data_IF_254665974005
#
_entry.id   IF_254665974005
#
_cell.length_a   1.000
_cell.length_b   1.000
_cell.length_c   1.000
_cell.angle_alpha   90.00
_cell.angle_beta   90.00
_cell.angle_gamma   90.00
#
_symmetry.space_group_name_H-M   'P 1'
#
loop_
_entity.id
_entity.type
_entity.pdbx_description
1 polymer ?
#
# COMPACT_ATOMS: atom_id res chain seq x y z
N UNK A 1 -21.19 13.15 0.65
CA UNK A 1 -20.55 13.08 2.18
C UNK A 1 -20.03 14.60 2.76
N UNK A 2 -19.21 14.59 2.72
CA UNK A 2 -18.07 15.99 2.48
C UNK A 2 -19.06 17.32 2.20
N UNK A 3 -20.00 17.07 1.23
CA UNK A 3 -21.29 18.22 1.74
C UNK A 3 -22.27 18.26 2.53
N UNK A 4 -22.19 16.90 3.61
CA UNK A 4 -23.00 17.15 4.67
C UNK A 4 -22.39 17.24 5.90
N UNK A 5 -21.27 16.83 5.98
CA UNK A 5 -20.65 16.96 7.47
C UNK A 5 -20.23 17.95 7.47
N UNK A 6 -19.43 18.51 6.29
CA UNK A 6 -18.34 19.65 6.31
C UNK A 6 -17.09 19.44 6.90
N UNK A 7 -15.38 19.59 5.91
CA UNK A 7 -15.00 19.55 6.30
C UNK A 7 -13.68 18.94 7.24
N UNK A 8 -14.92 20.17 8.12
CA UNK A 8 -14.47 20.26 9.58
C UNK A 8 -14.88 19.00 10.52
N UNK A 9 -15.78 18.43 10.56
CA UNK A 9 -16.08 17.04 11.29
C UNK A 9 -15.62 16.27 10.33
N UNK A 10 -15.41 15.97 9.49
CA UNK A 10 -15.16 14.34 8.57
C UNK A 10 -13.66 13.83 9.19
N UNK A 11 -13.49 12.97 9.37
CA UNK A 11 -12.64 12.06 10.34
C UNK A 11 -12.30 10.64 8.89
N UNK A 12 -11.26 10.21 9.03
CA UNK A 12 -10.56 9.49 8.46
C UNK A 12 -10.89 8.24 9.01
N UNK A 13 -11.13 6.74 8.73
CA UNK A 13 -12.32 6.58 7.73
C UNK A 13 -13.08 7.55 7.73
N UNK A 14 -14.39 7.56 6.53
CA UNK A 14 -14.91 8.39 6.74
C UNK A 14 -16.35 8.17 7.16
N UNK A 15 -16.58 6.63 7.63
CA UNK A 15 -17.70 5.64 8.58
C UNK A 15 -17.69 6.27 9.93
N UNK A 16 -16.13 7.07 10.38
CA UNK A 16 -16.13 7.39 11.98
C UNK A 16 -16.88 8.68 11.83
N UNK A 17 -17.73 9.43 10.81
CA UNK A 17 -17.96 10.66 11.28
C UNK A 17 -20.03 10.48 11.08
N UNK A 18 -19.93 9.51 11.24
CA UNK A 18 -21.45 8.54 11.12
C UNK A 18 -22.23 8.11 13.13
N UNK A 19 -23.32 8.74 13.16
CA UNK A 19 -23.79 8.92 14.15
C UNK A 19 -23.30 7.79 14.73
N UNK A 20 -23.32 7.29 16.11
CA UNK A 20 -22.93 5.84 17.09
C UNK A 20 -23.86 4.74 16.31
N UNK A 21 -25.35 5.04 16.29
CA UNK A 21 -25.50 3.13 15.50
C UNK A 21 -25.24 3.16 14.14
N UNK A 22 -25.15 4.14 13.29
CA UNK A 22 -24.80 4.17 11.60
C UNK A 22 -23.66 3.29 11.76
N UNK A 23 -22.73 4.02 12.37
CA UNK A 23 -21.15 3.95 12.77
C UNK A 23 -21.18 2.40 12.96
N UNK A 24 -21.90 1.97 14.10
CA UNK A 24 -21.64 0.24 14.49
C UNK A 24 -22.01 -0.54 13.14
N UNK A 25 -23.41 -0.15 12.40
CA UNK A 25 -23.54 -1.30 11.56
C UNK A 25 -22.31 -0.82 10.06
N UNK A 26 -22.39 0.26 9.83
CA UNK A 26 -21.18 0.16 8.45
C UNK A 26 -19.96 -0.55 9.26
N UNK A 27 -19.29 -0.68 10.51
CA UNK A 27 -18.59 -1.42 11.12
C UNK A 27 -18.26 -2.40 11.06
N UNK A 28 -19.51 -3.43 10.69
CA UNK A 28 -20.12 -4.16 11.23
C UNK A 28 -20.06 -4.80 9.82
N UNK A 29 -20.19 -4.64 8.56
CA UNK A 29 -20.41 -4.58 7.42
C UNK A 29 -18.56 -4.49 6.81
N UNK A 30 -17.88 -3.68 7.03
CA UNK A 30 -16.08 -3.37 6.99
C UNK A 30 -15.23 -4.54 7.43
N UNK A 31 -15.49 -5.21 8.84
CA UNK A 31 -15.00 -5.69 9.63
C UNK A 31 -14.66 -7.18 8.76
N UNK A 32 -15.77 -7.52 8.14
CA UNK A 32 -15.30 -9.13 7.75
C UNK A 32 -14.59 -9.04 6.30
N UNK A 33 -14.55 -7.88 5.74
CA UNK A 33 -14.37 -7.63 4.21
C UNK A 33 -13.34 -7.11 4.23
N UNK A 34 -12.46 -6.34 5.52
CA UNK A 34 -11.17 -5.63 5.72
C UNK A 34 -10.79 -7.31 6.38
N UNK A 35 -11.02 -7.82 7.12
CA UNK A 35 -10.19 -9.43 7.65
C UNK A 35 -10.20 -10.59 6.35
N UNK A 36 -10.96 -10.63 5.58
CA UNK A 36 -11.00 -11.23 4.28
C UNK A 36 -9.40 -10.83 3.37
N UNK A 37 -9.76 -9.82 3.01
CA UNK A 37 -9.07 -8.86 2.16
C UNK A 37 -7.00 -8.83 3.06
N UNK A 38 -6.98 -8.56 3.89
CA UNK A 38 -6.06 -8.45 4.93
C UNK A 38 -5.26 -10.00 4.98
N UNK A 39 -6.06 -10.92 5.29
CA UNK A 39 -5.77 -12.69 5.05
C UNK A 39 -5.40 -13.02 3.74
N UNK A 40 -5.66 -12.44 2.65
CA UNK A 40 -6.13 -12.51 1.18
C UNK A 40 -4.36 -12.32 0.72
N UNK A 41 -3.88 -11.06 1.04
CA UNK A 41 -3.13 -10.34 0.77
C UNK A 41 -1.45 -10.84 1.31
N UNK A 42 -1.97 -11.10 2.71
CA UNK A 42 -0.86 -11.73 4.04
C UNK A 42 -0.58 -12.99 2.79
N UNK A 43 -1.33 -13.93 2.73
CA UNK A 43 -1.11 -15.33 1.82
C UNK A 43 -0.44 -15.24 0.71
N UNK A 44 -1.35 -14.26 -0.50
CA UNK A 44 -0.57 -14.16 -1.66
C UNK A 44 1.02 -13.93 -1.62
N UNK A 45 1.71 -12.83 -0.73
CA UNK A 45 3.01 -12.23 -0.26
C UNK A 45 3.62 -14.00 0.49
N UNK A 46 3.12 -14.59 1.32
CA UNK A 46 3.63 -15.73 1.58
C UNK A 46 3.70 -16.81 0.70
N UNK A 47 3.19 -16.58 0.03
CA UNK A 47 3.36 -17.75 -1.29
C UNK A 47 4.34 -17.35 -1.94
N UNK A 48 4.25 -16.27 -2.72
CA UNK A 48 5.31 -15.90 -3.71
C UNK A 48 6.72 -15.24 -2.93
N UNK A 49 6.86 -15.31 -1.44
CA UNK A 49 8.44 -15.58 -0.98
C UNK A 49 8.26 -17.07 -0.89
N UNK A 50 7.89 -17.63 -0.24
CA UNK A 50 7.67 -19.02 -0.29
C UNK A 50 8.37 -19.51 -0.98
N UNK A 51 7.58 -19.71 -2.31
CA UNK A 51 7.92 -19.98 -3.77
C UNK A 51 9.45 -19.02 -3.89
N UNK A 52 10.01 -18.15 -3.94
CA UNK A 52 10.84 -17.88 -4.13
C UNK A 52 12.53 -18.42 -3.25
N UNK A 53 11.89 -18.32 -1.86
CA UNK A 53 13.14 -18.97 -1.29
C UNK A 53 13.10 -20.50 -1.41
N UNK A 54 12.03 -21.32 -1.93
CA UNK A 54 11.91 -22.45 -2.43
C UNK A 54 12.89 -22.80 -3.69
N UNK A 55 12.85 -21.95 -4.27
CA UNK A 55 13.57 -21.69 -6.13
C UNK A 55 15.00 -22.10 -6.11
N UNK A 56 15.68 -22.98 -5.54
CA UNK A 56 17.04 -23.03 -5.12
C UNK A 56 17.27 -24.29 -6.05
N UNK A 57 18.23 -24.69 -7.03
CA UNK A 57 17.80 -25.43 -7.93
C UNK A 57 18.59 -27.00 -7.39
N UNK A 58 17.50 -27.33 -7.07
CA UNK A 58 17.24 -28.87 -6.54
C UNK A 58 15.19 -29.16 -6.29
N UNK A 59 15.08 -29.76 -7.07
CA UNK A 59 13.56 -30.30 -7.06
C UNK A 59 13.17 -30.93 -5.68
N UNK A 60 12.98 -29.78 -4.66
CA UNK A 60 13.05 -30.09 -3.01
C UNK A 60 11.52 -30.84 -2.61
N UNK A 61 11.41 -31.96 -2.70
CA UNK A 61 10.53 -33.00 -2.30
C UNK A 61 9.30 -31.82 -1.08
N UNK A 62 9.71 -30.57 -0.52
CA UNK A 62 9.46 -30.02 0.71
C UNK A 62 8.20 -28.69 0.22
N UNK A 63 8.09 -28.93 -1.20
CA UNK A 63 7.01 -27.73 -2.15
C UNK A 63 5.38 -28.68 -1.92
N UNK A 64 5.84 -29.63 -1.59
CA UNK A 64 4.40 -31.01 -2.33
C UNK A 64 4.35 -31.52 -0.65
N UNK A 65 5.16 -31.96 -0.04
CA UNK A 65 5.10 -33.07 1.02
C UNK A 65 5.25 -31.98 2.84
N UNK A 66 4.62 -32.30 3.61
CA UNK A 66 4.28 -32.15 4.79
C UNK A 66 5.45 -31.97 5.66
N UNK A 67 6.61 -31.63 4.97
CA UNK A 67 8.22 -31.40 5.96
C UNK A 67 7.56 -30.47 7.25
N UNK A 68 7.90 -30.42 8.07
CA UNK A 68 8.39 -29.78 9.58
C UNK A 68 9.00 -28.62 9.13
N UNK A 69 9.95 -28.44 8.28
CA UNK A 69 10.69 -27.44 7.61
C UNK A 69 9.89 -26.63 6.52
N UNK A 70 9.06 -27.37 6.29
CA UNK A 70 8.33 -26.20 5.10
C UNK A 70 7.15 -25.96 6.25
N UNK A 71 6.39 -26.55 7.24
CA UNK A 71 5.79 -25.72 7.89
C UNK A 71 6.77 -24.79 9.05
N UNK A 72 8.08 -24.84 9.40
CA UNK A 72 8.17 -23.80 9.70
C UNK A 72 8.84 -22.19 9.10
N UNK A 73 9.17 -22.90 7.86
CA UNK A 73 9.66 -21.84 7.23
C UNK A 73 8.34 -21.09 6.61
N UNK A 74 7.08 -21.58 6.16
CA UNK A 74 5.69 -20.78 6.07
C UNK A 74 5.41 -20.32 7.62
N UNK A 75 5.41 -20.42 8.71
CA UNK A 75 4.82 -19.93 9.92
C UNK A 75 6.11 -19.14 10.01
N UNK A 76 7.21 -19.11 9.92
CA UNK A 76 8.48 -17.62 10.01
C UNK A 76 7.92 -17.07 9.01
N UNK A 77 7.48 -17.03 7.57
CA UNK A 77 7.08 -15.70 6.77
C UNK A 77 6.12 -15.34 7.34
N UNK A 78 5.00 -15.75 7.34
CA UNK A 78 3.65 -15.43 7.70
C UNK A 78 3.78 -14.72 9.24
N UNK A 79 4.81 -14.61 10.20
CA UNK A 79 4.80 -14.16 11.36
C UNK A 79 5.52 -13.32 11.64
N UNK A 80 7.02 -13.14 10.26
CA UNK A 80 7.57 -12.00 10.30
C UNK A 80 7.05 -10.85 9.45
N UNK A 81 5.74 -11.42 8.35
CA UNK A 81 5.25 -10.03 7.56
C UNK A 81 3.95 -9.48 8.54
N UNK A 82 3.57 -10.14 9.53
CA UNK A 82 2.59 -9.51 10.78
C UNK A 82 3.19 -8.61 11.31
N UNK A 83 4.65 -9.35 12.24
CA UNK A 83 5.36 -8.11 12.89
C UNK A 83 5.81 -6.93 12.41
N UNK A 84 6.26 -7.33 11.05
CA UNK A 84 6.47 -5.56 10.00
C UNK A 84 5.56 -4.99 10.57
N UNK A 85 3.93 -5.37 10.18
CA UNK A 85 2.47 -5.10 9.84
C UNK A 85 2.00 -4.23 11.06
N UNK A 86 2.22 -5.09 12.64
CA UNK A 86 2.35 -4.57 13.76
C UNK A 86 2.86 -3.10 13.89
N UNK A 87 4.28 -3.27 13.41
CA UNK A 87 5.32 -2.12 13.87
C UNK A 87 5.04 -0.74 12.62
N UNK A 88 4.62 -1.45 11.75
CA UNK A 88 3.76 -0.22 10.69
C UNK A 88 2.77 0.52 11.30
N UNK A 89 1.74 0.11 11.76
CA UNK A 89 0.62 0.26 12.54
C UNK A 89 0.74 0.95 13.37
N UNK A 90 1.95 0.85 14.50
CA UNK A 90 2.46 1.60 15.81
C UNK A 90 2.75 2.83 15.52
N UNK A 91 3.71 2.59 14.37
CA UNK A 91 4.48 3.81 14.02
C UNK A 91 3.81 4.75 13.02
N UNK A 92 2.62 3.99 12.68
CA UNK A 92 1.78 5.84 12.06
C UNK A 92 0.41 5.37 12.21
N UNK A 93 0.30 6.49 13.34
CA UNK A 93 -0.90 6.25 14.21
C UNK A 93 -2.30 6.35 13.27
N UNK A 94 -1.80 7.46 12.31
CA UNK A 94 -3.31 7.99 11.12
C UNK A 94 -3.26 6.90 10.10
N UNK A 95 -4.50 7.37 10.31
CA UNK A 95 -5.07 5.76 8.53
C UNK A 95 -4.65 6.56 7.25
N UNK A 96 -5.33 8.10 7.16
CA UNK A 96 -4.96 9.04 5.86
C UNK A 96 -3.03 9.54 5.43
N UNK A 97 -2.33 8.82 6.84
CA UNK A 97 -1.21 9.37 5.92
C UNK A 97 -0.50 7.85 6.08
N UNK A 98 -0.55 6.69 6.45
CA UNK A 98 -0.75 5.37 6.11
C UNK A 98 -1.26 5.13 4.72
N UNK A 99 -2.17 5.41 4.29
CA UNK A 99 -2.59 5.10 2.75
C UNK A 99 -1.97 6.44 1.77
N UNK A 100 -1.85 7.74 2.37
CA UNK A 100 -0.85 8.73 1.19
C UNK A 100 0.18 8.22 1.46
N UNK A 101 0.88 7.99 2.20
CA UNK A 101 2.24 7.30 1.95
C UNK A 101 2.34 5.59 1.24
N UNK A 102 1.70 4.54 1.11
CA UNK A 102 1.10 3.63 0.36
C UNK A 102 1.40 3.74 -1.34
N UNK A 103 0.31 4.93 -1.20
CA UNK A 103 -0.46 5.31 -2.30
C UNK A 103 0.75 5.70 -3.01
N UNK A 104 1.60 6.92 -2.38
CA UNK A 104 3.44 7.42 -2.85
C UNK A 104 3.77 6.35 -3.74
N UNK A 105 4.11 5.62 -2.87
CA UNK A 105 5.52 4.60 -2.50
C UNK A 105 4.59 3.33 -4.03
N UNK A 106 3.99 2.66 -3.83
CA UNK A 106 3.26 1.79 -4.87
C UNK A 106 2.75 1.79 -6.27
N UNK A 107 1.58 3.10 -6.09
CA UNK A 107 0.49 3.34 -6.88
C UNK A 107 1.58 4.22 -7.77
N UNK A 108 2.56 5.19 -7.74
CA UNK A 108 2.82 5.83 -8.61
C UNK A 108 4.12 5.14 -9.84
N UNK A 109 4.73 4.12 -9.06
CA UNK A 109 5.05 2.87 -9.90
C UNK A 109 4.15 2.34 -10.72
N UNK A 110 3.14 1.29 -10.25
CA UNK A 110 2.09 0.50 -11.44
C UNK A 110 1.63 1.12 -11.93
N UNK A 111 0.65 2.75 -11.43
CA UNK A 111 0.03 3.24 -12.11
C UNK A 111 0.51 4.19 -13.52
N UNK A 112 1.74 4.54 -13.19
CA UNK A 112 2.16 5.45 -13.90
C UNK A 112 3.27 5.15 -14.65
N UNK A 113 4.65 4.79 -14.09
CA UNK A 113 5.71 4.59 -14.48
C UNK A 113 6.28 3.44 -15.13
N UNK A 114 4.96 2.23 -14.66
CA UNK A 114 5.54 1.03 -15.41
C UNK A 114 4.64 0.81 -16.84
N UNK A 115 3.60 1.39 -16.83
CA UNK A 115 2.85 1.33 -18.39
C UNK A 115 3.72 2.49 -18.81
N UNK A 116 3.83 3.63 -18.55
CA UNK A 116 4.80 4.82 -19.54
C UNK A 116 6.18 3.70 -20.13
N UNK A 117 6.57 3.18 -19.01
CA UNK A 117 7.92 2.42 -19.66
C UNK A 117 7.05 1.16 -20.64
N UNK A 118 6.46 0.45 -20.28
CA UNK A 118 6.06 -0.84 -21.21
C UNK A 118 5.20 0.03 -22.46
N UNK A 119 4.66 0.86 -23.00
CA UNK A 119 4.96 1.67 -24.17
C UNK A 119 5.89 1.99 -24.81
N UNK A 120 7.58 2.39 -24.39
CA UNK A 120 8.41 2.45 -24.67
C UNK A 120 9.36 1.38 -25.08
N UNK A 121 8.77 0.25 -24.14
CA UNK A 121 9.27 -1.30 -24.71
C UNK A 121 8.66 -1.58 -25.83
N UNK A 122 7.29 -1.55 -26.36
CA UNK A 122 6.52 -1.68 -27.49
C UNK A 122 7.14 -1.26 -28.86
N UNK A 123 7.10 0.12 -28.60
CA UNK A 123 7.94 1.09 -29.96
C UNK A 123 9.34 1.25 -29.77
N UNK A 124 10.34 0.65 -30.05
CA UNK A 124 11.77 1.20 -29.96
C UNK A 124 12.34 1.34 -30.93
N UNK A 125 13.11 2.89 -30.93
CA UNK A 125 14.00 3.10 -31.55
C UNK A 125 13.07 4.53 -32.53
N UNK A 126 13.10 4.65 -33.69
CA UNK A 126 12.75 5.32 -34.37
C UNK A 126 11.15 5.32 -35.04
N UNK A 127 10.45 3.97 -34.53
CA UNK A 127 8.46 3.91 -34.44
C UNK A 127 8.14 4.45 -33.11
N UNK A 128 8.52 5.38 -32.08
CA UNK A 128 8.64 6.01 -30.73
C UNK A 128 8.26 7.27 -32.01
N UNK A 129 9.21 8.01 -33.04
CA UNK A 129 8.50 9.45 -33.71
C UNK A 129 8.23 8.79 -35.18
N UNK A 130 7.50 7.88 -35.30
CA UNK A 130 6.71 8.00 -36.65
C UNK A 130 5.64 8.14 -36.90
N UNK A 131 6.16 9.72 -37.01
CA UNK A 131 4.35 10.62 -37.33
C UNK A 131 3.80 11.47 -36.06
N UNK A 132 3.09 12.35 -36.50
CA UNK A 132 2.76 13.51 -35.42
C UNK A 132 2.30 12.55 -34.10
N UNK A 133 0.79 11.73 -34.52
CA UNK A 133 -0.02 11.28 -33.92
C UNK A 133 1.21 10.25 -32.48
N UNK A 134 2.16 9.10 -33.31
CA UNK A 134 3.21 8.85 -32.12
C UNK A 134 3.92 9.74 -31.10
N UNK A 135 4.33 10.62 -31.84
CA UNK A 135 5.22 11.38 -31.58
C UNK A 135 4.47 11.69 -30.14
N UNK A 136 2.88 12.20 -30.25
CA UNK A 136 2.38 13.34 -29.35
C UNK A 136 1.81 11.99 -27.61
N UNK A 137 1.60 10.41 -28.32
CA UNK A 137 1.75 9.45 -27.44
C UNK A 137 3.01 9.18 -26.67
N UNK A 138 4.46 9.36 -27.20
CA UNK A 138 5.46 8.91 -27.18
C UNK A 138 6.00 10.19 -25.70
N UNK A 139 5.47 11.44 -25.80
CA UNK A 139 5.65 12.72 -25.29
C UNK A 139 4.33 12.39 -24.09
N UNK A 140 3.36 12.07 -24.27
CA UNK A 140 2.40 11.72 -22.88
C UNK A 140 3.11 10.35 -22.34
N UNK A 141 3.69 9.53 -22.92
CA UNK A 141 4.16 8.48 -21.57
C UNK A 141 5.86 8.93 -21.08
N UNK A 142 6.38 9.79 -21.32
CA UNK A 142 7.52 10.41 -21.04
C UNK A 142 6.93 11.08 -19.64
N UNK A 143 5.46 12.08 -19.87
CA UNK A 143 4.79 12.95 -18.70
C UNK A 143 4.22 11.96 -17.55
N UNK A 144 3.70 10.67 -18.70
CA UNK A 144 3.36 10.07 -17.33
C UNK A 144 4.20 9.43 -16.27
N UNK A 145 5.44 8.87 -16.55
CA UNK A 145 7.16 8.77 -16.19
C UNK A 145 7.49 9.70 -15.22
N UNK A 146 7.97 10.84 -15.72
CA UNK A 146 8.01 11.89 -14.72
C UNK A 146 6.74 12.39 -13.98
N UNK A 147 5.58 12.42 -14.04
CA UNK A 147 4.20 12.48 -12.98
C UNK A 147 4.99 11.35 -11.90
N UNK A 148 4.86 10.29 -12.14
CA UNK A 148 4.70 9.37 -11.46
C UNK A 148 5.78 9.15 -10.53
N UNK A 149 7.51 9.87 -11.05
CA UNK A 149 8.55 10.35 -10.51
C UNK A 149 8.22 11.24 -9.08
N UNK A 150 7.79 12.40 -9.62
CA UNK A 150 7.18 13.28 -8.81
C UNK A 150 6.16 12.80 -7.46
N UNK A 151 5.20 12.25 -8.14
CA UNK A 151 4.69 11.63 -7.10
C UNK A 151 5.00 10.92 -6.01
N UNK A 152 5.97 9.99 -6.12
CA UNK A 152 6.61 9.02 -5.67
C UNK A 152 7.17 10.21 -4.84
N UNK A 153 8.30 11.30 -5.41
CA UNK A 153 9.40 11.72 -3.95
C UNK A 153 8.67 13.02 -3.55
N UNK A 154 7.86 13.94 -4.38
CA UNK A 154 6.53 14.87 -3.80
C UNK A 154 5.94 13.81 -2.44
N UNK A 155 5.33 13.12 -2.62
CA UNK A 155 4.30 12.24 -1.96
C UNK A 155 4.53 11.60 -1.05
N UNK A 156 5.78 11.49 -1.19
CA UNK A 156 6.56 10.11 -0.05
C UNK A 156 7.00 11.42 0.98
N UNK A 157 7.55 12.45 0.18
CA UNK A 157 7.78 13.71 1.42
C UNK A 157 6.91 14.23 2.42
N UNK A 158 5.98 14.33 1.76
CA UNK A 158 4.50 15.38 2.28
C UNK A 158 4.38 14.53 3.49
N UNK A 159 3.93 13.21 2.47
CA UNK A 159 3.46 12.03 3.66
C UNK A 159 4.31 11.90 5.31
N UNK A 160 5.89 11.71 5.18
CA UNK A 160 6.50 11.70 6.39
C UNK A 160 6.65 12.88 6.90
N UNK A 161 6.36 13.97 6.28
CA UNK A 161 6.39 15.41 7.08
C UNK A 161 4.86 15.45 7.87
N UNK A 162 3.97 15.01 7.21
CA UNK A 162 2.97 15.23 7.80
C UNK A 162 2.99 13.98 9.63
N UNK A 163 3.43 13.06 8.92
CA UNK A 163 3.95 12.34 10.16
C UNK A 163 4.53 12.92 11.68
N UNK A 164 5.96 13.97 10.99
CA UNK A 164 6.52 14.21 12.05
C UNK A 164 5.71 15.11 12.59
N UNK A 165 4.98 16.61 12.09
CA UNK A 165 4.11 17.46 11.95
C UNK A 165 3.02 17.20 13.41
N UNK A 166 2.52 15.76 13.17
CA UNK A 166 1.44 15.32 13.89
C UNK A 166 2.02 14.78 15.21
N UNK A 167 3.01 14.01 15.37
CA UNK A 167 3.74 13.86 16.22
C UNK A 167 4.43 15.25 17.04
N UNK A 168 4.60 16.32 16.79
CA UNK A 168 5.53 17.38 17.53
C UNK A 168 4.14 18.16 17.93
N UNK A 169 3.34 18.22 17.13
CA UNK A 169 1.61 18.80 17.44
C UNK A 169 0.94 17.81 18.93
N UNK A 170 1.84 16.58 19.40
CA UNK A 170 1.34 16.06 20.61
C UNK A 170 -0.07 15.44 20.55
N UNK A 171 -0.15 15.35 18.84
CA UNK A 171 -1.95 14.98 18.29
C UNK A 171 -2.26 13.44 18.71
N UNK A 172 -0.85 12.78 18.96
CA UNK A 172 -0.97 11.54 19.37
C UNK A 172 0.26 11.03 20.32
N UNK A 173 0.27 9.89 21.14
CA UNK A 173 1.04 9.61 21.94
C UNK A 173 2.31 9.08 21.07
N UNK A 174 3.37 8.82 22.17
CA UNK A 174 4.75 8.10 21.59
C UNK A 174 4.38 7.08 20.97
N UNK A 175 5.40 6.80 20.08
CA UNK A 175 5.28 5.32 19.55
C UNK A 175 5.14 4.41 20.70
N UNK A 176 4.35 3.38 20.35
CA UNK A 176 3.73 2.47 21.40
C UNK A 176 3.74 2.52 22.66
N UNK A 177 2.88 3.68 22.93
CA UNK A 177 2.15 4.44 23.91
C UNK A 177 1.04 3.54 23.75
N UNK A 178 0.65 3.23 24.91
CA UNK A 178 -0.64 2.65 25.50
C UNK A 178 -2.27 3.45 25.26
N UNK A 179 -1.97 4.79 24.83
CA UNK A 179 -2.79 5.54 24.47
C UNK A 179 -3.88 5.23 23.43
N UNK A 180 -5.14 5.15 23.40
CA UNK A 180 -5.72 4.89 22.47
C UNK A 180 -5.80 6.21 21.05
N UNK A 181 -5.04 5.58 20.02
CA UNK A 181 -5.65 6.10 18.82
C UNK A 181 -6.85 5.99 18.45
N UNK A 182 -7.44 5.27 18.83
CA UNK A 182 -9.03 5.50 18.53
C UNK A 182 -9.63 6.69 18.54
N UNK A 183 -10.23 7.47 17.73
CA UNK A 183 -11.59 7.74 17.32
C UNK A 183 -13.29 7.79 17.95
#
# INVERSE_FOLDING_TARGET
MYHFVGNQYMVSPAFGALNPLYKKIAFAFAIPTILYLGALYSNVSAKYIFHRVFRAPGRSHHRTSNTATGWAAWAGIVGATWVAAFVLAEVIPFFSDLLRLMGSLFDCWFGFIFWGMAYLTLYPGALKWAGPARTLETLFNYFLILLGLYILVAGTYISVQSIIDSYAANKVGTAFSCASNGI
#
